data_IF_105382443406
#
_entry.id   IF_105382443406
#
_cell.length_a   1.000
_cell.length_b   1.000
_cell.length_c   1.000
_cell.angle_alpha   90.00
_cell.angle_beta   90.00
_cell.angle_gamma   90.00
#
_symmetry.space_group_name_H-M   'P 1'
#
loop_
_entity.id
_entity.type
_entity.pdbx_description
1 polymer ?
#
# COMPACT_ATOMS: atom_id res chain seq x y z
N UNK A 1 -25.59 29.74 -2.50
CA UNK A 1 -25.15 29.55 -3.38
C UNK A 1 -23.85 28.46 -3.24
N UNK A 2 -24.19 26.69 -3.47
CA UNK A 2 -23.37 26.01 -3.07
C UNK A 2 -22.34 25.87 -4.02
N UNK A 3 -21.04 25.83 -3.27
CA UNK A 3 -19.58 25.69 -4.23
C UNK A 3 -19.97 24.34 -4.92
N UNK A 4 -19.17 24.10 -6.62
CA UNK A 4 -19.11 22.28 -7.24
C UNK A 4 -18.46 21.81 -6.68
N UNK A 5 -18.35 20.63 -6.58
CA UNK A 5 -17.28 19.49 -6.25
C UNK A 5 -15.91 19.82 -6.23
N UNK A 6 -15.56 20.18 -7.89
CA UNK A 6 -14.30 20.59 -8.07
C UNK A 6 -14.17 21.98 -7.50
N UNK A 7 -14.22 22.94 -7.74
CA UNK A 7 -13.82 24.23 -6.38
C UNK A 7 -13.86 23.78 -5.09
N UNK A 8 -14.31 22.72 -4.58
CA UNK A 8 -14.25 22.38 -3.27
C UNK A 8 -12.88 21.59 -3.00
N UNK A 9 -13.06 20.93 -3.84
CA UNK A 9 -11.41 20.09 -4.04
C UNK A 9 -10.55 20.74 -4.33
N UNK A 10 -10.38 21.66 -4.86
CA UNK A 10 -9.37 22.84 -5.10
C UNK A 10 -9.11 23.41 -3.93
N UNK A 11 -10.33 23.60 -3.20
CA UNK A 11 -9.88 24.60 -1.69
C UNK A 11 -9.66 23.55 -0.77
N UNK A 12 -9.86 22.69 -0.35
CA UNK A 12 -9.50 21.73 0.26
C UNK A 12 -7.79 21.12 -0.32
N UNK A 13 -7.53 21.28 -1.19
CA UNK A 13 -5.83 21.07 -2.21
C UNK A 13 -4.87 22.10 -1.71
N UNK A 14 -5.49 23.52 -1.48
CA UNK A 14 -4.86 24.86 -1.43
C UNK A 14 -4.54 24.61 -0.03
N UNK A 15 -5.68 24.28 1.17
CA UNK A 15 -5.80 24.48 2.16
C UNK A 15 -4.99 23.28 3.13
N UNK A 16 -4.50 22.04 2.44
CA UNK A 16 -3.43 21.13 3.14
C UNK A 16 -2.65 21.31 2.50
N UNK A 17 -2.06 21.84 1.40
CA UNK A 17 -0.71 21.96 0.45
C UNK A 17 0.21 22.86 1.74
N UNK A 18 -0.48 23.80 2.30
CA UNK A 18 0.42 24.44 3.39
C UNK A 18 1.10 23.82 4.73
N UNK A 19 0.42 22.54 5.06
CA UNK A 19 0.70 22.27 6.10
C UNK A 19 1.78 20.98 6.27
N UNK A 20 2.64 21.04 7.26
CA UNK A 20 3.16 19.53 7.20
C UNK A 20 2.53 18.25 6.79
N UNK A 21 3.07 17.52 6.29
CA UNK A 21 2.55 15.96 5.78
C UNK A 21 2.07 15.28 7.24
N UNK A 22 2.53 15.65 8.37
CA UNK A 22 2.41 14.97 10.02
C UNK A 22 0.98 15.30 10.51
N UNK A 23 0.91 17.19 10.21
CA UNK A 23 -0.30 17.43 10.53
C UNK A 23 -1.53 17.40 9.52
N UNK A 24 -0.87 17.23 8.05
CA UNK A 24 -2.04 17.04 7.23
C UNK A 24 -3.05 15.60 7.62
N UNK A 25 -2.32 14.53 7.91
CA UNK A 25 -2.68 13.49 8.34
C UNK A 25 -3.38 13.37 9.89
N UNK A 26 -3.03 14.54 10.61
CA UNK A 26 -3.16 14.26 12.13
C UNK A 26 -4.64 14.82 11.76
N UNK A 27 -4.90 15.56 11.46
CA UNK A 27 -6.56 16.20 10.84
C UNK A 27 -7.16 15.56 10.55
N UNK A 28 -6.78 14.70 9.79
CA UNK A 28 -7.58 13.87 8.97
C UNK A 28 -8.00 12.22 10.01
N UNK A 29 -7.06 11.89 11.22
CA UNK A 29 -7.66 11.32 11.70
C UNK A 29 -8.06 11.09 13.14
N UNK A 30 -7.50 12.38 13.86
CA UNK A 30 -8.21 13.06 15.27
C UNK A 30 -8.73 14.14 15.03
N UNK A 31 -8.38 15.12 14.08
CA UNK A 31 -9.91 16.41 14.23
C UNK A 31 -11.43 16.36 13.80
N UNK A 32 -11.96 17.11 14.20
CA UNK A 32 -13.35 16.73 13.98
C UNK A 32 -12.96 17.72 12.65
N UNK A 33 -13.98 17.40 11.62
CA UNK A 33 -14.13 17.66 10.63
C UNK A 33 -14.95 18.68 10.02
N UNK A 34 -15.37 19.79 10.41
CA UNK A 34 -16.75 20.24 9.15
C UNK A 34 -17.08 20.01 7.55
N UNK A 35 -15.79 20.25 7.21
CA UNK A 35 -15.45 20.33 5.38
C UNK A 35 -15.30 19.10 5.34
N UNK A 36 -14.80 18.87 3.49
CA UNK A 36 -14.93 17.94 2.67
C UNK A 36 -14.27 16.67 3.28
N UNK A 37 -13.08 17.48 4.00
CA UNK A 37 -11.87 16.00 4.66
C UNK A 37 -12.64 14.87 5.25
N UNK A 38 -13.77 15.25 5.88
CA UNK A 38 -14.53 13.93 6.64
C UNK A 38 -14.94 13.23 5.81
N UNK A 39 -15.18 13.32 4.63
CA UNK A 39 -15.74 12.67 3.24
C UNK A 39 -14.36 12.22 2.65
N UNK A 40 -13.08 12.47 2.70
CA UNK A 40 -11.72 11.76 2.27
C UNK A 40 -11.66 10.32 2.73
N UNK A 41 -10.98 9.74 1.90
CA UNK A 41 -10.30 8.47 1.65
C UNK A 41 -8.55 8.30 1.96
N UNK A 42 -8.44 7.50 2.95
CA UNK A 42 -6.61 7.36 3.02
C UNK A 42 -6.34 6.87 2.14
N UNK A 43 -5.34 6.29 1.22
CA UNK A 43 -4.93 4.94 0.72
C UNK A 43 -3.56 5.58 0.66
N UNK A 44 -3.22 4.58 0.55
CA UNK A 44 -1.38 4.21 0.44
C UNK A 44 -1.39 3.09 -0.74
N UNK A 45 -0.33 3.23 -1.08
CA UNK A 45 0.13 2.92 -2.84
C UNK A 45 1.45 2.10 -2.52
N UNK A 46 1.83 0.99 -2.77
CA UNK A 46 3.39 0.46 -2.55
C UNK A 46 3.35 -0.47 -3.65
N UNK A 47 4.09 0.44 -4.64
CA UNK A 47 4.36 -0.71 -6.14
C UNK A 47 5.74 -1.46 -5.97
N UNK A 48 5.75 -2.87 -6.79
CA UNK A 48 6.88 -3.81 -7.10
C UNK A 48 7.74 -3.49 -8.56
N UNK A 49 8.17 -3.22 -8.57
CA UNK A 49 8.32 -3.66 -9.83
C UNK A 49 9.94 -4.85 -10.11
N UNK A 50 10.20 -5.20 -11.38
CA UNK A 50 11.14 -6.26 -11.80
C UNK A 50 12.67 -5.48 -11.26
N UNK A 51 13.67 -6.25 -10.77
CA UNK A 51 14.99 -5.64 -10.22
C UNK A 51 16.04 -5.82 -11.60
N UNK A 52 15.67 -6.27 -12.33
CA UNK A 52 15.84 -6.58 -13.86
C UNK A 52 15.01 -6.07 -14.83
N UNK A 53 15.75 -5.67 -16.60
CA UNK A 53 15.01 -5.36 -17.09
C UNK A 53 14.06 -6.34 -17.38
N UNK A 54 12.55 -6.27 -17.90
CA UNK A 54 12.37 -4.75 -18.49
C UNK A 54 11.90 -3.98 -17.34
N UNK A 55 12.14 -3.97 -16.17
CA UNK A 55 11.70 -3.47 -15.05
C UNK A 55 10.50 -3.42 -15.02
N UNK A 56 9.20 -4.31 -14.92
CA UNK A 56 7.87 -4.41 -15.37
C UNK A 56 7.23 -4.67 -13.93
N UNK A 57 5.81 -3.96 -13.92
CA UNK A 57 5.40 -3.81 -12.38
C UNK A 57 5.03 -5.31 -12.22
N UNK A 58 5.56 -5.82 -11.06
CA UNK A 58 5.08 -6.96 -10.62
C UNK A 58 3.72 -7.55 -9.54
N UNK A 59 3.61 -5.92 -8.13
CA UNK A 59 2.88 -6.21 -7.42
C UNK A 59 2.36 -4.93 -7.28
N UNK A 60 1.17 -4.57 -6.36
CA UNK A 60 0.77 -3.51 -6.01
C UNK A 60 0.24 -4.10 -4.60
N UNK A 61 0.62 -3.38 -3.64
CA UNK A 61 -0.32 -3.24 -2.59
C UNK A 61 -1.15 -2.16 -2.18
N UNK A 62 -2.02 -1.91 -1.82
CA UNK A 62 -3.05 -1.18 -1.32
C UNK A 62 -3.42 -1.39 -0.03
N UNK A 63 -3.77 -0.11 0.67
CA UNK A 63 -4.47 0.05 1.93
C UNK A 63 -5.56 1.40 1.44
N UNK A 64 -7.10 1.33 2.29
CA UNK A 64 -7.83 2.09 2.49
C UNK A 64 -8.11 2.38 3.72
N UNK A 65 -8.39 3.32 4.18
CA UNK A 65 -8.82 4.11 5.56
C UNK A 65 -9.95 5.03 5.81
N UNK A 66 -11.21 4.73 5.21
CA UNK A 66 -12.38 5.34 5.72
C UNK A 66 -12.97 6.16 6.76
N UNK A 67 -12.22 7.22 6.98
CA UNK A 67 -13.08 7.78 8.13
C UNK A 67 -14.50 7.51 8.81
N UNK A 68 -15.27 7.70 7.32
CA UNK A 68 -16.66 7.75 7.24
C UNK A 68 -17.30 6.24 8.30
N UNK A 69 -16.72 5.31 7.37
CA UNK A 69 -17.06 3.77 8.07
C UNK A 69 -16.60 3.91 9.64
N UNK A 70 -15.48 4.70 10.37
CA UNK A 70 -15.08 4.56 11.60
C UNK A 70 -16.32 5.76 12.56
N UNK A 71 -16.88 5.27 13.13
CA UNK A 71 -17.75 6.54 14.17
C UNK A 71 -18.54 7.62 13.54
N UNK A 72 -19.48 7.00 12.25
CA UNK A 72 -19.90 8.05 11.52
C UNK A 72 -19.22 9.44 10.98
N UNK A 73 -17.64 9.18 11.11
CA UNK A 73 -17.20 10.44 10.34
C UNK A 73 -16.33 11.15 11.12
N UNK A 74 -16.89 10.93 12.75
CA UNK A 74 -16.20 11.27 13.68
C UNK A 74 -15.22 11.06 14.36
N UNK A 75 -13.93 11.53 14.75
CA UNK A 75 -12.82 11.01 15.68
C UNK A 75 -13.48 9.89 16.39
N UNK A 76 -12.33 8.83 16.35
CA UNK A 76 -12.44 7.75 17.07
C UNK A 76 -11.26 7.84 18.12
N UNK A 77 -11.22 7.55 19.04
CA UNK A 77 -9.88 7.19 19.84
C UNK A 77 -8.90 5.94 19.18
N UNK A 78 -8.07 6.67 19.25
CA UNK A 78 -7.02 5.76 18.65
C UNK A 78 -6.87 4.14 19.15
N UNK A 79 -7.35 3.82 20.65
CA UNK A 79 -7.14 2.56 20.96
C UNK A 79 -5.30 2.10 21.18
N UNK A 80 -5.12 1.38 21.97
CA UNK A 80 -3.27 1.01 21.88
C UNK A 80 -2.55 0.59 20.72
N UNK A 81 -1.35 1.70 20.61
CA UNK A 81 -1.20 1.74 19.19
C UNK A 81 -2.31 1.71 18.05
N UNK A 82 -2.83 2.74 18.13
CA UNK A 82 -4.00 2.76 16.62
C UNK A 82 -4.81 1.80 16.57
N UNK A 83 -4.41 0.58 17.49
CA UNK A 83 -4.97 -0.25 16.86
C UNK A 83 -6.95 -0.59 16.54
N UNK A 84 -7.60 1.03 17.50
CA UNK A 84 -9.08 0.97 16.94
C UNK A 84 -9.42 2.20 15.55
N UNK A 85 -8.26 1.94 15.01
CA UNK A 85 -8.69 3.12 13.56
C UNK A 85 -7.29 1.78 12.94
N UNK A 86 -7.27 1.20 12.76
CA UNK A 86 -5.89 0.66 11.84
C UNK A 86 -6.77 -0.89 11.86
N UNK A 87 -7.89 -1.80 12.74
CA UNK A 87 -8.83 -2.04 12.20
C UNK A 87 -10.04 -2.05 11.44
N UNK A 88 -9.64 -0.56 10.78
CA UNK A 88 -10.67 -0.25 9.68
C UNK A 88 -10.18 0.10 8.50
N UNK A 89 -8.27 -0.12 8.10
CA UNK A 89 -7.65 -0.43 7.25
C UNK A 89 -8.34 -1.80 6.40
N UNK A 90 -8.47 -1.54 5.13
CA UNK A 90 -8.91 -2.21 3.99
C UNK A 90 -7.79 -2.93 3.32
N UNK A 91 -7.08 -4.05 3.39
CA UNK A 91 -5.55 -3.71 2.81
C UNK A 91 -5.69 -4.88 1.94
N UNK A 92 -4.94 -4.63 0.67
CA UNK A 92 -4.95 -5.48 -0.89
C UNK A 92 -4.05 -5.99 -1.62
N UNK A 93 -3.84 -7.04 -2.35
CA UNK A 93 -2.26 -6.85 -2.89
C UNK A 93 -2.48 -7.79 -3.62
N UNK A 94 -2.19 -7.04 -5.27
CA UNK A 94 -2.47 -7.78 -6.57
C UNK A 94 -0.86 -7.62 -6.94
N UNK A 95 -1.50 -9.07 -7.73
CA UNK A 95 0.26 -9.93 -8.55
C UNK A 95 -0.46 -9.44 -9.86
N UNK A 96 0.29 -8.86 -10.55
CA UNK A 96 0.28 -8.56 -11.92
C UNK A 96 0.43 -10.05 -13.27
N UNK A 97 -0.59 -10.71 -13.42
CA UNK A 97 -0.28 -11.96 -13.96
C UNK A 97 0.92 -12.00 -15.14
N UNK A 98 0.84 -10.98 -15.93
CA UNK A 98 1.29 -11.45 -17.16
C UNK A 98 3.28 -11.04 -16.67
N UNK A 99 3.26 -10.60 -15.70
CA UNK A 99 4.47 -10.44 -14.46
C UNK A 99 4.85 -11.08 -14.09
N UNK A 100 3.80 -12.37 -13.46
CA UNK A 100 4.22 -12.88 -12.12
C UNK A 100 5.24 -14.29 -12.08
N UNK A 101 5.77 -14.18 -13.31
CA UNK A 101 7.03 -15.16 -13.22
C UNK A 101 7.83 -14.80 -13.10
N UNK A 102 8.35 -13.34 -12.97
CA UNK A 102 9.48 -12.48 -13.30
C UNK A 102 9.52 -12.43 -11.35
N UNK A 103 11.27 -12.47 -11.28
CA UNK A 103 11.45 -12.44 -10.11
C UNK A 103 12.16 -10.65 -9.29
N UNK A 104 10.75 -10.45 -8.06
CA UNK A 104 10.70 -9.23 -7.86
C UNK A 104 12.20 -8.57 -7.24
N UNK A 105 13.28 -10.06 -6.47
CA UNK A 105 14.68 -9.88 -5.64
C UNK A 105 15.72 -10.11 -6.96
N UNK A 106 16.95 -10.23 -6.30
CA UNK A 106 17.88 -10.16 -7.10
C UNK A 106 18.28 -12.03 -6.58
N UNK A 107 18.02 -12.22 -5.49
CA UNK A 107 18.34 -13.68 -4.79
C UNK A 107 17.82 -15.14 -4.78
N UNK A 108 16.69 -14.68 -5.52
CA UNK A 108 16.18 -15.82 -5.46
C UNK A 108 14.79 -16.18 -6.41
N UNK A 109 14.79 -16.39 -7.88
CA UNK A 109 14.21 -16.79 -8.56
C UNK A 109 12.30 -17.53 -8.58
N UNK A 110 12.60 -17.87 -7.27
CA UNK A 110 11.42 -18.60 -7.19
C UNK A 110 10.61 -18.24 -5.74
N UNK A 111 11.32 -16.76 -4.93
CA UNK A 111 10.83 -16.25 -3.87
C UNK A 111 9.49 -15.53 -4.32
N UNK A 112 9.48 -15.21 -5.75
CA UNK A 112 8.64 -13.62 -6.41
C UNK A 112 7.25 -15.26 -5.59
N UNK A 113 7.05 -16.40 -6.05
CA UNK A 113 5.58 -17.27 -5.52
C UNK A 113 5.66 -17.25 -4.02
N UNK A 114 6.52 -17.26 -3.20
CA UNK A 114 6.52 -17.49 -1.72
C UNK A 114 6.07 -16.80 -0.55
N UNK A 115 6.29 -15.30 -0.81
CA UNK A 115 6.20 -13.93 -0.09
C UNK A 115 4.80 -14.47 0.68
N UNK A 116 4.35 -14.88 1.64
CA UNK A 116 2.99 -14.43 2.11
C UNK A 116 2.10 -13.17 2.05
N UNK A 117 0.75 -12.86 2.04
CA UNK A 117 0.25 -11.48 2.54
C UNK A 117 -0.08 -11.84 4.04
N UNK A 118 -0.61 -10.81 4.94
CA UNK A 118 -0.59 -10.93 6.31
C UNK A 118 -1.82 -11.04 6.62
N UNK A 119 -1.84 -9.76 6.29
CA UNK A 119 -3.42 -8.55 5.86
C UNK A 119 -4.49 -8.82 5.07
N UNK A 120 -4.11 -10.05 4.09
CA UNK A 120 -5.43 -9.98 3.10
C UNK A 120 -4.75 -11.85 2.73
N UNK A 121 -5.51 -11.57 1.24
CA UNK A 121 -5.32 -12.15 0.56
C UNK A 121 -4.81 -11.75 -0.90
N UNK A 122 -3.74 -12.33 -1.20
CA UNK A 122 -3.42 -12.04 -2.73
C UNK A 122 -4.04 -12.61 -3.75
N UNK A 123 -4.43 -11.61 -4.78
CA UNK A 123 -4.82 -11.78 -5.98
C UNK A 123 -4.29 -11.40 -6.62
N UNK A 124 -4.67 -12.60 -8.15
CA UNK A 124 -3.69 -12.12 -9.35
C UNK A 124 -4.74 -11.97 -10.48
N UNK A 125 -3.86 -10.34 -10.63
CA UNK A 125 -5.25 -9.73 -11.79
C UNK A 125 -4.32 -9.34 -13.03
N UNK A 126 -4.99 -8.53 -14.45
CA UNK A 126 -4.07 -8.16 -15.54
C UNK A 126 -4.07 -6.75 -15.14
N UNK A 127 -3.12 -6.49 -16.10
CA UNK A 127 -2.75 -4.96 -15.78
C UNK A 127 -4.05 -4.19 -15.77
N UNK A 128 -4.99 -4.36 -16.77
CA UNK A 128 -5.99 -3.47 -17.01
C UNK A 128 -6.97 -3.82 -15.80
N UNK A 129 -6.85 -4.77 -15.22
CA UNK A 129 -8.03 -5.24 -13.72
C UNK A 129 -7.11 -3.95 -12.87
N UNK A 130 -6.01 -4.16 -12.69
CA UNK A 130 -5.64 -3.48 -11.75
C UNK A 130 -5.74 -1.62 -11.82
N UNK A 131 -5.41 -1.78 -12.92
CA UNK A 131 -5.62 -0.27 -13.26
C UNK A 131 -7.50 0.45 -13.41
N UNK A 132 -8.21 -0.52 -12.99
CA UNK A 132 -9.71 -0.34 -12.83
C UNK A 132 -9.86 -0.20 -11.86
N UNK A 133 -9.20 -1.20 -10.65
CA UNK A 133 -9.57 -1.16 -9.39
C UNK A 133 -8.89 0.29 -8.61
N UNK A 134 -7.74 0.79 -9.20
CA UNK A 134 -6.84 2.04 -9.08
C UNK A 134 -8.19 3.06 -9.03
N UNK A 135 -8.57 3.03 -10.45
CA UNK A 135 -9.46 4.46 -10.97
C UNK A 135 -10.82 4.51 -9.90
N UNK A 136 -11.24 3.25 -9.65
CA UNK A 136 -12.34 2.86 -8.50
C UNK A 136 -12.12 3.56 -7.62
N UNK A 137 -11.05 3.41 -6.61
CA UNK A 137 -10.66 4.31 -5.34
C UNK A 137 -10.65 4.96 -5.51
N UNK A 138 -9.83 5.77 -6.44
CA UNK A 138 -9.86 6.84 -6.63
C UNK A 138 -10.76 8.14 -7.05
N UNK A 139 -12.07 7.14 -7.68
CA UNK A 139 -13.14 8.18 -8.17
C UNK A 139 -14.35 7.04 -7.43
N UNK A 140 -14.50 7.20 -6.52
CA UNK A 140 -15.62 6.67 -5.18
C UNK A 140 -16.34 7.70 -5.24
N UNK A 141 -17.85 7.79 -5.60
CA UNK A 141 -18.67 8.86 -5.15
C UNK A 141 -18.72 8.98 -3.48
N UNK A 142 -19.08 10.30 -3.31
CA UNK A 142 -19.22 10.76 -1.96
C UNK A 142 -20.85 10.44 -1.11
N UNK A 143 -21.80 9.85 -2.42
CA UNK A 143 -23.07 9.44 -2.06
C UNK A 143 -23.41 8.52 -3.33
N UNK A 144 -23.46 6.83 -3.22
CA UNK A 144 -23.76 6.17 -4.14
C UNK A 144 -25.34 6.41 -4.93
N UNK A 145 -26.04 7.04 -4.05
CA UNK A 145 -27.30 7.45 -4.39
C UNK A 145 -27.88 8.98 -5.39
N UNK A 146 -26.15 9.67 -4.76
CA UNK A 146 -26.73 11.28 -5.62
C UNK A 146 -24.98 11.45 -6.09
N UNK A 147 -25.17 11.23 -7.21
CA UNK A 147 -23.70 10.94 -8.00
C UNK A 147 -23.01 12.63 -8.09
N UNK A 148 -24.06 13.79 -8.65
CA UNK A 148 -24.10 14.81 -8.18
C UNK A 148 -23.03 15.76 -7.25
N UNK A 149 -23.00 14.89 -6.60
CA UNK A 149 -22.61 15.26 -5.11
C UNK A 149 -20.92 15.01 -5.56
N UNK A 150 -20.62 14.28 -6.72
CA UNK A 150 -18.96 14.02 -7.14
C UNK A 150 -18.44 13.12 -6.47
N UNK A 151 -17.12 13.05 -6.82
CA UNK A 151 -16.27 12.22 -6.07
C UNK A 151 -15.66 12.69 -4.69
N UNK A 152 -15.15 11.66 -4.06
CA UNK A 152 -14.41 11.62 -2.47
C UNK A 152 -13.31 12.27 -2.59
N UNK A 153 -12.35 13.03 -1.71
CA UNK A 153 -11.08 13.50 -1.52
C UNK A 153 -10.74 12.27 -1.45
N UNK A 154 -9.06 12.18 -2.09
CA UNK A 154 -8.18 11.09 -1.86
C UNK A 154 -6.77 11.90 -1.17
N UNK A 155 -6.62 11.53 -0.23
CA UNK A 155 -5.16 11.70 0.59
C UNK A 155 -4.30 10.19 0.19
N UNK A 156 -3.41 10.56 -0.46
CA UNK A 156 -2.70 9.52 -1.01
C UNK A 156 -1.11 9.61 -0.43
N UNK A 157 -1.09 8.26 0.33
CA UNK A 157 0.21 8.06 1.38
C UNK A 157 1.02 7.00 0.83
N UNK A 158 2.71 7.80 0.44
CA UNK A 158 3.81 6.69 -0.26
C UNK A 158 4.51 6.71 0.32
N UNK A 159 6.01 6.03 0.54
CA UNK A 159 6.85 5.62 0.82
C UNK A 159 8.14 5.87 0.03
N UNK A 160 8.88 7.28 0.23
CA UNK A 160 9.80 7.45 -0.36
C UNK A 160 9.76 7.32 -1.49
N UNK A 161 11.11 7.11 -2.19
CA UNK A 161 10.98 6.81 -4.07
C UNK A 161 10.15 5.60 -4.36
N UNK A 162 9.89 4.89 -3.50
CA UNK A 162 8.81 3.82 -3.86
C UNK A 162 7.97 3.90 -5.19
N UNK A 163 7.59 5.12 -5.84
CA UNK A 163 7.02 5.77 -6.66
C UNK A 163 7.32 6.48 -7.61
N UNK A 164 8.81 6.60 -7.53
CA UNK A 164 9.91 7.35 -8.49
C UNK A 164 9.72 6.84 -9.77
N UNK A 165 8.70 7.30 -10.73
CA UNK A 165 8.76 6.94 -11.93
C UNK A 165 9.98 7.48 -12.85
N UNK A 166 11.16 6.38 -12.56
CA UNK A 166 12.27 6.49 -14.32
C UNK A 166 12.04 6.34 -15.21
N UNK A 167 12.61 7.00 -16.10
CA UNK A 167 12.18 7.33 -17.08
C UNK A 167 12.16 5.92 -18.16
N UNK A 168 12.40 4.36 -17.36
CA UNK A 168 12.49 3.19 -17.79
C UNK A 168 11.45 2.48 -17.21
N UNK A 169 10.82 3.02 -16.04
CA UNK A 169 9.10 1.93 -15.61
C UNK A 169 8.05 2.94 -16.28
N UNK A 170 7.76 3.44 -17.03
CA UNK A 170 6.74 4.42 -17.66
C UNK A 170 6.32 4.31 -18.68
N UNK A 171 6.32 2.90 -19.33
CA UNK A 171 5.58 2.82 -20.79
C UNK A 171 4.51 1.96 -20.64
N UNK A 172 4.75 0.97 -19.57
CA UNK A 172 3.12 0.20 -19.77
C UNK A 172 2.35 0.05 -18.08
N UNK A 173 2.73 1.37 -17.33
CA UNK A 173 1.91 1.38 -16.26
C UNK A 173 1.47 2.86 -16.28
N UNK A 174 0.63 3.73 -16.70
CA UNK A 174 0.73 5.10 -16.20
C UNK A 174 -0.67 5.47 -15.69
N UNK A 175 -0.24 4.88 -14.08
CA UNK A 175 -1.09 5.76 -12.84
C UNK A 175 -0.33 6.46 -11.97
N UNK A 176 -0.74 7.78 -12.28
CA UNK A 176 -0.26 8.73 -11.17
C UNK A 176 -1.22 9.31 -10.03
N UNK A 177 -1.30 8.97 -9.31
CA UNK A 177 -2.06 9.90 -7.67
C UNK A 177 -1.66 11.33 -8.16
N UNK A 178 -0.92 11.81 -8.13
CA UNK A 178 -0.53 13.05 -8.24
C UNK A 178 -1.17 14.06 -9.20
N UNK A 179 -1.74 13.40 -10.37
CA UNK A 179 -2.63 13.57 -11.56
C UNK A 179 -3.88 13.88 -11.93
N UNK A 180 -4.43 13.07 -10.57
CA UNK A 180 -6.19 12.55 -10.58
C UNK A 180 -6.26 13.73 -9.61
N UNK A 181 -7.68 13.89 -9.97
CA UNK A 181 -8.69 15.33 -9.98
C UNK A 181 -9.01 15.60 -8.60
N UNK A 182 -9.16 14.21 -8.07
CA UNK A 182 -9.93 13.99 -6.88
C UNK A 182 -8.63 13.98 -5.35
N UNK A 183 -7.52 13.76 -5.84
CA UNK A 183 -5.98 13.56 -4.88
C UNK A 183 -6.02 15.03 -4.36
N UNK A 184 -6.19 15.21 -3.40
CA UNK A 184 -6.31 16.63 -2.74
C UNK A 184 -5.10 16.73 -1.70
N UNK A 185 -4.11 15.86 -1.26
CA UNK A 185 -2.78 15.90 -0.57
C UNK A 185 -1.92 14.31 -0.75
N UNK A 186 -0.94 14.45 -1.34
CA UNK A 186 0.30 13.57 -1.62
C UNK A 186 0.89 13.85 0.19
N UNK A 187 1.10 12.60 0.65
CA UNK A 187 1.90 12.20 2.05
C UNK A 187 2.86 11.13 1.59
N UNK A 188 4.22 11.46 2.58
CA UNK A 188 4.96 10.80 2.14
C UNK A 188 5.78 9.84 3.72
N UNK A 189 5.42 8.77 4.15
CA UNK A 189 5.46 8.68 5.77
C UNK A 189 6.67 8.37 6.01
N UNK A 190 7.88 8.66 4.99
CA UNK A 190 9.54 8.74 5.64
C UNK A 190 9.42 10.41 5.93
N UNK A 191 8.71 11.44 5.47
CA UNK A 191 8.14 12.70 5.79
C UNK A 191 7.38 13.24 7.07
N UNK A 192 7.03 11.91 7.39
CA UNK A 192 6.08 12.04 8.34
C UNK A 192 6.93 11.47 9.70
N UNK A 193 7.52 10.75 9.10
CA UNK A 193 8.31 10.02 10.41
C UNK A 193 9.91 11.03 10.42
N UNK A 194 9.99 12.01 9.81
CA UNK A 194 10.75 13.17 10.33
C UNK A 194 10.65 14.25 10.86
N UNK A 195 8.99 14.72 10.29
CA UNK A 195 8.18 15.59 10.67
C UNK A 195 8.13 15.67 12.05
N UNK A 196 7.45 14.29 12.55
CA UNK A 196 7.40 13.20 14.16
C UNK A 196 8.87 13.20 15.01
N UNK A 197 9.99 13.95 14.84
CA UNK A 197 10.92 13.37 15.28
C UNK A 197 11.07 12.29 15.99
N UNK A 198 10.72 11.17 14.73
CA UNK A 198 11.09 9.84 15.22
C UNK A 198 12.60 9.12 14.38
N UNK A 199 12.84 9.86 13.29
CA UNK A 199 14.07 9.99 12.49
C UNK A 199 14.54 11.17 12.10
N UNK A 200 15.79 11.33 12.15
CA UNK A 200 16.27 12.24 11.28
C UNK A 200 16.80 12.24 9.66
N UNK A 201 16.77 10.62 9.35
CA UNK A 201 17.57 10.21 7.64
C UNK A 201 16.22 10.63 7.02
N UNK A 202 15.92 11.07 5.70
CA UNK A 202 15.76 11.09 4.61
C UNK A 202 15.07 9.75 3.68
N UNK A 203 15.79 8.95 4.31
CA UNK A 203 15.64 7.62 4.00
C UNK A 203 15.42 6.44 4.63
N UNK A 204 15.52 6.76 5.69
CA UNK A 204 15.43 5.80 6.43
C UNK A 204 14.25 4.70 5.89
N UNK A 205 14.44 3.15 6.17
CA UNK A 205 13.65 2.27 5.74
C UNK A 205 12.58 1.80 6.82
N UNK A 206 11.81 0.74 6.51
CA UNK A 206 10.85 -0.22 7.26
C UNK A 206 10.87 -0.22 8.02
N UNK A 207 12.32 -1.36 7.87
CA UNK A 207 13.04 -2.21 8.99
C UNK A 207 13.36 -1.24 9.93
N UNK A 208 14.35 -0.30 9.59
CA UNK A 208 14.43 0.84 11.08
C UNK A 208 13.48 0.70 11.39
N UNK A 209 12.42 2.00 11.16
CA UNK A 209 11.35 2.56 11.24
C UNK A 209 10.66 1.91 12.98
N UNK A 210 9.96 0.75 12.14
CA UNK A 210 8.79 -0.28 12.68
C UNK A 210 9.79 -0.36 14.31
N UNK A 211 10.94 -0.81 14.34
CA UNK A 211 11.57 -1.34 15.45
C UNK A 211 11.58 -0.56 16.37
N UNK A 212 10.99 0.82 15.88
CA UNK A 212 11.52 2.40 17.10
C UNK A 212 9.61 2.02 17.84
N UNK A 213 8.96 1.64 17.30
CA UNK A 213 7.57 1.12 17.66
C UNK A 213 7.54 -0.17 18.39
N UNK A 214 8.65 -0.87 18.05
CA UNK A 214 8.34 -1.92 18.72
C UNK A 214 7.89 -3.46 17.91
N UNK A 215 7.74 -2.69 16.53
CA UNK A 215 7.18 -3.78 15.62
C UNK A 215 8.16 -4.29 14.46
N UNK A 216 8.02 -5.80 14.34
CA UNK A 216 9.15 -6.27 13.35
C UNK A 216 7.78 -6.93 12.38
N UNK A 217 8.80 -5.71 11.38
CA UNK A 217 7.74 -6.36 10.06
C UNK A 217 8.45 -8.03 9.87
N UNK A 218 7.12 -8.66 8.98
CA UNK A 218 7.83 -10.01 8.35
C UNK A 218 7.41 -9.68 7.02
N UNK A 219 8.03 -10.25 5.89
CA UNK A 219 7.37 -10.40 4.92
C UNK A 219 7.26 -9.23 3.68
N UNK A 220 8.15 -8.23 4.10
CA UNK A 220 7.64 -6.55 4.00
C UNK A 220 8.28 -6.46 2.33
N UNK A 221 8.76 -7.59 1.63
CA UNK A 221 9.05 -7.76 0.41
C UNK A 221 7.62 -7.70 -0.39
N UNK A 222 6.52 -8.55 0.57
CA UNK A 222 5.10 -8.28 -0.22
C UNK A 222 4.57 -7.24 -0.45
N UNK A 223 4.25 -6.90 -1.88
CA UNK A 223 3.64 -5.70 -1.64
C UNK A 223 2.57 -5.09 -0.73
N UNK A 224 1.68 -5.79 -0.39
CA UNK A 224 0.15 -5.60 0.62
C UNK A 224 0.67 -5.42 1.89
N UNK A 225 2.02 -6.22 2.31
CA UNK A 225 2.39 -6.55 4.14
C UNK A 225 2.93 -4.42 3.38
N UNK A 226 3.97 -4.28 2.67
CA UNK A 226 4.44 -3.08 2.85
C UNK A 226 3.58 -1.83 2.96
N UNK A 227 2.52 -1.99 1.91
CA UNK A 227 1.59 -1.05 2.10
C UNK A 227 0.59 -0.50 3.51
N UNK A 228 0.72 -2.12 4.19
CA UNK A 228 -0.11 -2.18 5.16
C UNK A 228 1.06 -1.32 6.54
N UNK A 229 2.59 -1.61 6.56
CA UNK A 229 3.38 -1.49 7.23
C UNK A 229 3.70 0.02 6.87
N UNK A 230 3.85 0.27 5.97
CA UNK A 230 3.80 2.21 5.79
C UNK A 230 2.83 2.51 6.27
N UNK A 231 1.47 2.36 6.37
CA UNK A 231 0.20 2.89 6.92
C UNK A 231 0.14 2.82 8.64
N UNK A 232 0.75 1.62 8.83
CA UNK A 232 1.07 1.29 10.52
C UNK A 232 1.91 2.68 10.71
N UNK A 233 3.23 2.37 10.25
CA UNK A 233 4.25 3.83 10.49
C UNK A 233 3.72 5.11 10.66
N UNK A 234 2.72 5.51 9.51
CA UNK A 234 2.61 6.94 9.26
C UNK A 234 1.40 7.44 10.79
N UNK A 235 0.81 5.93 11.08
CA UNK A 235 -0.55 6.14 12.24
C UNK A 235 0.35 6.66 13.51
N UNK A 236 1.50 5.39 13.74
CA UNK A 236 2.02 5.62 14.97
C UNK A 236 3.24 7.15 15.04
N UNK A 237 3.42 7.43 13.93
CA UNK A 237 4.22 8.51 13.86
C UNK A 237 3.60 9.69 14.11
N UNK A 238 2.05 9.96 13.67
CA UNK A 238 1.25 11.25 13.97
C UNK A 238 0.59 11.13 15.14
N UNK A 239 0.81 9.70 15.77
CA UNK A 239 -0.71 9.60 17.10
C UNK A 239 0.62 9.70 17.86
N UNK A 240 1.89 9.78 17.74
CA UNK A 240 3.13 9.30 18.60
C UNK A 240 2.56 10.32 20.19
N UNK A 241 2.18 11.25 19.79
CA UNK A 241 2.02 12.38 21.32
C UNK A 241 0.87 11.66 22.07
N UNK A 242 -0.20 11.15 21.34
CA UNK A 242 -1.51 10.68 21.95
C UNK A 242 -1.39 9.01 22.74
N UNK A 243 -0.82 8.43 21.87
CA UNK A 243 -0.57 7.07 22.56
C UNK A 243 0.57 6.79 23.04
N UNK A 244 1.67 7.41 23.78
CA UNK A 244 2.47 7.48 24.33
C UNK A 244 2.71 8.36 25.50
N UNK A 245 1.88 9.13 25.64
CA UNK A 245 2.11 9.98 26.57
C UNK A 245 3.07 11.06 26.21
N UNK A 246 3.58 11.58 25.16
CA UNK A 246 5.13 12.43 24.78
C UNK A 246 4.64 13.53 24.79
N UNK A 247 4.37 14.52 25.44
CA UNK A 247 3.96 15.77 25.87
C UNK A 247 4.75 15.64 27.36
N UNK A 248 4.35 14.56 28.74
CA UNK A 248 5.29 14.81 29.58
C UNK A 248 6.69 14.25 28.96
N UNK A 249 6.80 13.67 28.14
CA UNK A 249 8.45 12.61 27.91
C UNK A 249 8.34 12.80 25.95
N UNK A 250 9.15 13.59 25.80
CA UNK A 250 9.52 13.39 24.06
C UNK A 250 10.37 12.28 23.73
N UNK A 251 10.71 11.67 24.61
CA UNK A 251 11.46 10.07 24.40
C UNK A 251 10.68 8.92 24.88
N UNK A 252 9.22 8.81 25.13
CA UNK A 252 8.30 8.19 25.22
C UNK A 252 8.07 7.17 24.43
N UNK A 253 8.32 5.80 25.05
CA UNK A 253 8.55 4.69 24.45
C UNK A 253 7.22 3.46 24.08
N UNK A 254 7.05 2.93 22.84
CA UNK A 254 5.77 2.39 22.93
C UNK A 254 5.74 1.23 24.35
N UNK A 255 4.73 1.32 24.50
CA UNK A 255 4.56 -0.12 25.73
C UNK A 255 4.06 0.47 27.01
N UNK A 256 4.81 1.69 27.63
CA UNK A 256 5.72 1.93 28.72
C UNK A 256 4.47 3.07 29.20
N UNK A 257 3.84 3.72 28.67
CA UNK A 257 3.31 5.11 28.86
C UNK A 257 1.69 5.39 28.09
N UNK A 258 0.84 5.94 28.73
CA UNK A 258 -0.20 6.74 27.46
C UNK A 258 -0.74 5.32 27.35
N UNK A 259 -1.48 5.87 26.46
CA UNK A 259 -2.78 4.01 26.10
C UNK A 259 -2.46 2.46 25.41
N UNK A 260 -0.97 2.88 25.29
CA UNK A 260 0.01 1.86 24.78
C UNK A 260 -0.06 0.92 25.66
N UNK A 261 0.49 1.53 26.89
CA UNK A 261 0.56 0.17 28.06
C UNK A 261 0.05 -0.78 27.79
N UNK A 262 -1.20 -0.58 27.73
CA UNK A 262 -2.45 -1.34 28.01
C UNK A 262 -2.03 -3.20 27.13
N UNK A 263 -1.21 -2.51 25.92
CA UNK A 263 -1.14 -3.73 24.94
C UNK A 263 0.07 -3.59 24.14
N UNK A 264 0.42 -4.40 24.03
CA UNK A 264 1.93 -4.26 23.42
C UNK A 264 1.66 -4.69 21.63
N UNK A 265 2.58 -3.31 21.12
CA UNK A 265 2.48 -3.41 19.20
C UNK A 265 2.52 -4.64 19.27
N UNK A 266 3.23 -5.75 19.25
CA UNK A 266 3.75 -6.80 18.86
C UNK A 266 2.18 -7.82 19.03
N UNK A 267 1.13 -7.62 20.10
CA UNK A 267 -0.03 -8.04 20.06
C UNK A 267 -1.20 -7.31 19.14
N UNK A 268 -1.17 -6.32 18.89
CA UNK A 268 -2.17 -5.55 18.07
C UNK A 268 -1.52 -5.66 16.08
N UNK A 269 0.05 -5.81 16.11
CA UNK A 269 -0.16 -6.16 14.60
C UNK A 269 -0.23 -8.03 14.59
N UNK A 270 -0.01 -8.63 15.53
CA UNK A 270 -0.73 -10.39 15.58
C UNK A 270 -2.47 -10.10 15.19
N UNK A 271 -2.67 -9.24 15.99
CA UNK A 271 -4.24 -9.36 15.85
C UNK A 271 -4.75 -9.00 14.55
N UNK A 272 -4.15 -8.01 14.09
CA UNK A 272 -4.60 -7.51 12.29
C UNK A 272 -4.09 -8.67 11.14
N UNK A 273 -3.20 -9.13 11.75
CA UNK A 273 -2.64 -10.59 10.80
C UNK A 273 -3.20 -11.92 10.94
N UNK A 274 -4.08 -11.64 12.43
CA UNK A 274 -5.32 -12.99 12.67
C UNK A 274 -6.42 -12.61 12.10
N UNK A 275 -6.69 -11.51 11.35
CA UNK A 275 -8.03 -10.57 11.47
C UNK A 275 -7.81 -9.57 9.66
N UNK A 276 -7.57 -10.95 8.72
CA UNK A 276 -6.91 -10.30 7.30
C UNK A 276 -8.27 -9.49 6.77
N UNK A 277 -8.02 -8.89 6.01
CA UNK A 277 -9.48 -8.45 5.31
C UNK A 277 -9.75 -9.18 3.97
N UNK A 278 -11.32 -9.00 3.63
CA UNK A 278 -12.00 -9.64 3.07
C UNK A 278 -11.01 -9.98 2.03
N UNK A 279 -11.42 -11.24 0.69
CA UNK A 279 -10.45 -10.95 -0.72
C UNK A 279 -11.28 -9.86 -1.02
N UNK A 280 -10.20 -9.20 -2.20
CA UNK A 280 -10.63 -7.84 -2.89
C UNK A 280 -11.67 -8.64 -4.07
N UNK A 281 -12.72 -8.20 -4.55
CA UNK A 281 -13.69 -8.00 -5.64
C UNK A 281 -13.52 -8.10 -6.77
N UNK A 282 -11.89 -8.12 -7.12
CA UNK A 282 -11.41 -8.40 -8.39
C UNK A 282 -9.82 -9.44 -8.47
N UNK A 283 -10.00 -10.18 -9.60
CA UNK A 283 -8.76 -11.34 -10.21
C UNK A 283 -9.24 -12.45 -9.42
N UNK A 284 -8.27 -13.19 -9.30
CA UNK A 284 -7.87 -14.90 -9.14
C UNK A 284 -6.81 -15.28 -7.54
N UNK A 285 -7.58 -15.70 -7.05
CA UNK A 285 -6.58 -16.28 -5.78
C UNK A 285 -5.72 -17.57 -6.41
N UNK A 286 -5.79 -18.12 -7.89
CA UNK A 286 -5.04 -19.16 -7.94
C UNK A 286 -4.47 -19.09 -9.24
N UNK A 287 -3.40 -18.82 -9.27
CA UNK A 287 -3.01 -18.67 -10.93
C UNK A 287 -0.96 -19.25 -10.91
N UNK A 288 -1.19 -20.24 -11.88
CA UNK A 288 0.35 -20.82 -12.19
C UNK A 288 1.02 -19.78 -12.73
N UNK A 289 1.76 -19.34 -12.73
CA UNK A 289 2.73 -18.56 -13.63
C UNK A 289 3.64 -19.09 -14.67
N UNK A 290 3.61 -20.05 -14.40
CA UNK A 290 4.44 -21.22 -15.45
C UNK A 290 3.32 -21.29 -16.35
N UNK A 291 2.24 -21.50 -16.05
CA UNK A 291 1.98 -22.12 -17.75
C UNK A 291 0.39 -21.48 -17.56
N UNK A 292 0.09 -20.46 -16.75
CA UNK A 292 -1.16 -19.65 -16.68
C UNK A 292 -2.66 -19.93 -16.77
N UNK A 293 -2.36 -21.46 -16.12
CA UNK A 293 -3.72 -22.21 -15.12
C UNK A 293 -3.94 -21.40 -13.82
N UNK A 294 -5.57 -21.55 -14.24
CA UNK A 294 -6.41 -20.94 -12.72
C UNK A 294 -6.67 -21.97 -11.83
N UNK A 295 -6.04 -23.13 -12.27
CA UNK A 295 -6.63 -24.57 -11.44
C UNK A 295 -5.51 -24.35 -10.23
N UNK A 296 -4.56 -24.24 -10.48
CA UNK A 296 -3.51 -24.94 -9.48
C UNK A 296 -1.99 -23.89 -9.45
N UNK A 297 -1.43 -23.64 -8.53
CA UNK A 297 -0.29 -23.02 -8.39
C UNK A 297 0.74 -23.66 -8.97
N UNK A 298 1.84 -22.63 -8.86
CA UNK A 298 3.34 -23.41 -9.31
C UNK A 298 3.90 -24.76 -9.09
N UNK A 299 3.71 -24.42 -7.61
CA UNK A 299 4.29 -25.90 -7.18
C UNK A 299 3.42 -27.14 -7.42
N UNK A 300 1.81 -27.01 -8.10
CA UNK A 300 1.31 -28.16 -8.49
C UNK A 300 1.62 -27.93 -9.61
N UNK A 301 1.89 -27.82 -10.54
CA UNK A 301 2.10 -27.51 -12.42
C UNK A 301 2.28 -28.60 -12.69
N UNK A 302 1.83 -29.66 -13.42
CA UNK A 302 1.72 -30.83 -14.06
C UNK A 302 2.75 -30.32 -14.96
N UNK A 303 2.92 -29.25 -15.46
CA UNK A 303 3.89 -28.60 -16.89
C UNK A 303 4.98 -28.50 -15.84
N UNK A 304 6.43 -29.56 -15.56
CA UNK A 304 7.55 -29.41 -15.44
C UNK A 304 8.37 -29.31 -16.59
N UNK A 305 8.23 -29.53 -17.33
CA UNK A 305 8.96 -30.12 -18.70
C UNK A 305 9.33 -29.08 -19.61
N UNK A 306 8.36 -27.96 -19.47
CA UNK A 306 9.22 -27.00 -20.71
C UNK A 306 9.65 -26.33 -20.17
N UNK A 307 10.50 -25.22 -21.01
CA UNK A 307 11.64 -24.43 -21.04
C UNK A 307 11.29 -23.18 -22.20
N UNK A 308 11.59 -21.91 -21.08
CA UNK A 308 10.94 -20.90 -22.59
C UNK A 308 12.01 -20.53 -23.40
N UNK A 309 12.15 -21.03 -25.00
CA UNK A 309 13.49 -20.97 -25.87
C UNK A 309 14.23 -19.59 -25.92
N UNK A 310 12.95 -18.97 -26.10
CA UNK A 310 14.03 -17.11 -25.90
C UNK A 310 14.87 -17.08 -24.78
N UNK A 311 14.43 -17.33 -23.21
CA UNK A 311 15.05 -17.15 -22.17
C UNK A 311 16.31 -17.88 -22.45
N UNK A 312 16.26 -19.48 -22.79
CA UNK A 312 17.21 -20.50 -23.05
C UNK A 312 18.33 -19.91 -23.94
N UNK A 313 18.44 -19.52 -24.90
CA UNK A 313 18.97 -19.09 -26.46
C UNK A 313 19.40 -17.21 -25.73
N UNK A 314 18.89 -16.51 -24.89
CA UNK A 314 19.23 -15.17 -24.25
C UNK A 314 21.13 -15.56 -24.12
N UNK A 315 21.64 -14.45 -24.49
CA UNK A 315 22.87 -14.54 -23.58
C UNK A 315 23.30 -14.04 -22.54
N UNK A 316 21.94 -13.89 -21.69
CA UNK A 316 22.63 -13.14 -20.36
C UNK A 316 21.56 -14.29 -19.22
N UNK A 317 22.38 -14.13 -18.02
CA UNK A 317 22.72 -15.66 -17.87
C UNK A 317 21.85 -15.80 -16.62
N UNK A 318 21.00 -14.57 -16.58
CA UNK A 318 19.44 -14.79 -15.20
C UNK A 318 18.49 -15.09 -15.92
N UNK A 319 17.96 -14.57 -17.65
CA UNK A 319 17.52 -15.39 -18.63
C UNK A 319 17.72 -16.07 -18.46
N UNK A 320 18.50 -17.08 -18.93
CA UNK A 320 18.66 -18.82 -18.98
C UNK A 320 18.10 -18.98 -17.55
N UNK A 321 18.53 -18.52 -16.05
CA UNK A 321 17.93 -19.43 -15.16
C UNK A 321 16.66 -19.39 -14.93
N UNK A 322 15.70 -18.04 -15.75
CA UNK A 322 14.38 -17.91 -15.38
C UNK A 322 13.97 -18.68 -16.77
N UNK A 323 14.36 -19.52 -17.82
CA UNK A 323 13.67 -20.00 -18.61
C UNK A 323 13.09 -21.27 -18.28
N UNK A 324 13.14 -21.68 -16.76
CA UNK A 324 12.01 -22.98 -16.50
C UNK A 324 11.05 -22.47 -15.71
N UNK A 325 10.44 -20.82 -15.52
CA UNK A 325 9.93 -20.52 -14.57
C UNK A 325 8.09 -20.32 -15.41
N UNK A 326 8.27 -20.03 -16.97
CA UNK A 326 7.37 -19.69 -17.53
C UNK A 326 7.32 -20.51 -19.24
N UNK A 327 5.82 -20.37 -19.78
CA UNK A 327 5.83 -21.00 -20.90
C UNK A 327 6.55 -19.92 -22.33
N UNK A 328 6.97 -20.38 -23.18
CA UNK A 328 7.35 -19.41 -24.18
C UNK A 328 6.01 -18.04 -24.14
N UNK A 329 4.47 -18.63 -24.30
CA UNK A 329 3.72 -17.64 -24.98
C UNK A 329 3.96 -16.58 -23.65
N UNK A 330 4.09 -16.37 -22.77
CA UNK A 330 4.50 -15.86 -21.60
C UNK A 330 6.01 -14.93 -21.00
N UNK A 331 6.54 -15.65 -22.27
CA UNK A 331 7.64 -14.60 -21.91
C UNK A 331 7.55 -13.00 -22.48
N UNK A 332 8.18 -11.95 -21.53
CA UNK A 332 8.16 -10.94 -21.64
C UNK A 332 9.13 -10.27 -22.32
N UNK A 333 10.39 -10.99 -22.18
CA UNK A 333 11.66 -10.74 -22.69
C UNK A 333 11.62 -11.04 -24.38
N UNK A 334 11.71 -9.64 -24.86
CA UNK A 334 12.05 -9.44 -26.23
C UNK A 334 13.36 -9.85 -26.68
#
# INVERSE_FOLDING_TARGET
>A
MSLSTPTKLTNLRSLLANKPQQEVLRLYLHQNQDNLLKEAVLVTIFRKWSVLPPYTLTEIGVTTYERQQVHGGRPCPPGPHAEDLLRHVWSMHYRIRENAHVSATKEDPTEADQTPFHFGYSVFVTLEDAMDVLQQIWHQPIDMMKLEKGHRPVICLSYGNNDALSKTRHVDFDFSPTKIGTTVAMLDAQNIAIQAKITSSGDASIDYLLPIFQIRPYDEHNAGNAAMYVTVLAFLSVLRKELYGSEANPKARPGQQGISSTKTARSVMQWLMDHPTPVPPFGVTTYCSRCSSFVHTVAECPNTDFVCSKCLASKIKFRQENAVTHMEGLCIYR
#
